data_IF_662947949664
#
_entry.id   IF_662947949664
#
_cell.length_a   1.000
_cell.length_b   1.000
_cell.length_c   1.000
_cell.angle_alpha   90.00
_cell.angle_beta   90.00
_cell.angle_gamma   90.00
#
_symmetry.space_group_name_H-M   'P 1'
#
loop_
_entity.id
_entity.type
_entity.pdbx_description
1 polymer ?
#
# COMPACT_ATOMS: atom_id res chain seq x y z
N UNK A 1 -14.04 9.21 16.14
CA UNK A 1 -13.10 8.00 16.20
C UNK A 1 -13.88 6.96 15.24
N UNK A 2 -13.78 6.47 13.89
CA UNK A 2 -14.28 5.23 13.43
C UNK A 2 -13.35 4.14 13.61
N UNK A 3 -13.89 3.24 14.37
CA UNK A 3 -13.50 1.90 14.64
C UNK A 3 -12.59 1.58 13.48
N UNK A 4 -11.32 0.88 14.03
CA UNK A 4 -10.47 0.25 12.84
C UNK A 4 -11.41 -1.27 12.92
N UNK A 5 -11.70 -1.87 12.33
CA UNK A 5 -12.23 -3.33 11.80
C UNK A 5 -10.81 -4.14 11.90
N UNK A 6 -11.65 -5.44 12.60
CA UNK A 6 -10.47 -6.42 13.59
C UNK A 6 -10.35 -7.37 11.70
N UNK A 7 -9.02 -8.21 12.00
CA UNK A 7 -8.48 -8.92 10.91
C UNK A 7 -9.53 -10.35 10.98
N UNK A 8 -10.30 -11.13 10.54
CA UNK A 8 -10.68 -12.65 10.53
C UNK A 8 -9.37 -13.28 9.84
N UNK A 9 -9.67 -14.94 10.67
CA UNK A 9 -8.29 -15.62 10.18
C UNK A 9 -8.55 -16.04 8.52
N UNK A 10 -9.64 -15.71 8.19
CA UNK A 10 -9.74 -16.47 6.64
C UNK A 10 -8.67 -15.36 5.84
N UNK A 11 -8.34 -14.34 6.79
CA UNK A 11 -7.33 -13.52 5.58
C UNK A 11 -6.27 -14.28 5.29
N UNK A 12 -5.57 -15.28 6.38
CA UNK A 12 -4.12 -15.62 6.01
C UNK A 12 -3.44 -16.42 5.92
N UNK A 13 -4.44 -17.28 4.88
CA UNK A 13 -3.89 -18.18 3.97
C UNK A 13 -3.69 -17.47 2.71
N UNK A 14 -4.86 -16.23 2.01
CA UNK A 14 -4.74 -15.65 1.05
C UNK A 14 -4.04 -14.45 1.29
N UNK A 15 -3.33 -14.21 2.23
CA UNK A 15 -2.19 -13.16 2.44
C UNK A 15 -0.91 -13.74 2.44
N UNK A 16 -0.74 -15.11 2.32
CA UNK A 16 0.73 -15.96 2.17
C UNK A 16 0.93 -16.09 0.52
N UNK A 17 -0.35 -16.32 0.01
CA UNK A 17 0.22 -15.81 -1.34
C UNK A 17 -0.17 -14.62 -2.33
N UNK A 18 -0.58 -13.75 -2.07
CA UNK A 18 -0.30 -12.54 -1.89
C UNK A 18 1.30 -12.06 -1.97
N UNK A 19 1.39 -12.27 -0.66
CA UNK A 19 3.07 -11.96 -0.68
C UNK A 19 4.08 -12.73 -1.37
N UNK A 20 3.76 -14.18 -1.67
CA UNK A 20 5.09 -15.32 -2.34
C UNK A 20 4.80 -14.36 -3.54
N UNK A 21 3.90 -14.52 -4.35
CA UNK A 21 3.68 -13.72 -5.50
C UNK A 21 4.61 -12.48 -5.82
N UNK A 22 4.45 -11.46 -4.85
CA UNK A 22 4.82 -10.26 -4.74
C UNK A 22 6.29 -10.34 -4.17
N UNK A 23 7.26 -11.67 -3.10
CA UNK A 23 8.51 -11.44 -2.81
C UNK A 23 9.28 -11.95 -4.37
N UNK A 24 8.22 -12.66 -5.01
CA UNK A 24 9.24 -13.33 -6.78
C UNK A 24 10.04 -11.99 -7.47
N UNK A 25 9.31 -11.04 -6.84
CA UNK A 25 9.57 -9.74 -7.75
C UNK A 25 10.40 -8.65 -7.12
N UNK A 26 11.05 -9.05 -5.83
CA UNK A 26 11.61 -7.91 -5.00
C UNK A 26 10.96 -7.16 -4.14
N UNK A 27 9.23 -7.30 -3.86
CA UNK A 27 8.51 -6.78 -3.40
C UNK A 27 8.23 -7.46 -2.06
N UNK A 28 8.86 -6.87 -0.83
CA UNK A 28 8.65 -7.43 0.42
C UNK A 28 8.04 -6.51 1.61
N UNK A 29 7.13 -5.52 1.05
CA UNK A 29 5.99 -4.74 1.80
C UNK A 29 4.92 -5.03 0.77
N UNK A 30 3.70 -4.90 1.53
CA UNK A 30 2.07 -4.73 1.03
C UNK A 30 1.69 -3.78 2.26
N UNK A 31 0.73 -2.79 1.72
CA UNK A 31 -0.31 -1.92 2.55
C UNK A 31 -1.14 -1.85 1.13
N UNK A 32 -2.50 -2.53 1.97
CA UNK A 32 -3.61 -1.86 0.39
C UNK A 32 -4.88 -1.65 1.59
N UNK A 33 -5.83 -0.81 0.63
CA UNK A 33 -6.37 0.21 1.38
C UNK A 33 -7.76 -0.05 0.31
N UNK A 34 -9.07 -0.45 0.37
CA UNK A 34 -10.32 -0.92 -0.28
C UNK A 34 -11.25 0.12 0.39
N UNK A 35 -11.51 1.09 -0.46
CA UNK A 35 -12.56 2.31 0.02
C UNK A 35 -13.79 1.75 -1.08
N UNK A 36 -14.81 1.65 0.00
CA UNK A 36 -16.27 1.11 -0.41
C UNK A 36 -17.32 3.00 -0.91
N UNK A 37 -18.15 2.61 -1.34
CA UNK A 37 -18.98 3.92 -1.66
C UNK A 37 -19.76 4.53 -0.51
N UNK A 38 -20.04 3.90 0.15
CA UNK A 38 -19.90 4.13 1.34
C UNK A 38 -19.28 4.75 2.11
N UNK A 39 -18.68 4.95 2.02
CA UNK A 39 -17.19 5.54 2.54
C UNK A 39 -16.16 4.55 3.17
N UNK A 40 -16.45 2.95 3.61
CA UNK A 40 -15.98 2.23 4.21
C UNK A 40 -14.73 1.78 3.78
N UNK A 41 -13.73 1.62 4.78
CA UNK A 41 -12.41 1.19 4.35
C UNK A 41 -11.80 0.03 5.41
N UNK A 42 -11.56 -0.80 3.78
CA UNK A 42 -10.75 -2.00 4.37
C UNK A 42 -9.55 -1.80 4.33
N UNK A 43 -8.65 -2.54 5.41
CA UNK A 43 -7.24 -2.34 5.22
C UNK A 43 -6.61 -3.81 5.17
N UNK A 44 -5.48 -3.89 4.91
CA UNK A 44 -4.41 -5.19 4.65
C UNK A 44 -3.16 -4.67 4.92
N UNK A 45 -2.34 -5.15 5.55
CA UNK A 45 -0.78 -4.70 5.42
C UNK A 45 -0.06 -6.06 5.88
N UNK A 46 1.05 -6.35 5.33
CA UNK A 46 2.28 -7.03 5.88
C UNK A 46 3.07 -6.93 6.86
N UNK A 47 3.27 -6.02 7.33
CA UNK A 47 3.90 -5.39 8.61
C UNK A 47 3.20 -4.90 9.40
N UNK A 48 2.52 -5.74 10.40
CA UNK A 48 1.82 -5.18 11.66
C UNK A 48 2.96 -3.86 13.02
N UNK A 49 3.99 -4.08 12.37
CA UNK A 49 4.82 -3.06 13.38
C UNK A 49 4.58 -1.72 12.77
N UNK A 50 5.55 -1.75 11.83
CA UNK A 50 4.86 -0.57 10.90
C UNK A 50 3.61 0.11 10.76
N UNK A 51 2.26 -0.55 10.50
CA UNK A 51 1.10 -0.17 10.39
C UNK A 51 0.60 0.18 11.62
N UNK A 52 1.05 -0.42 13.44
CA UNK A 52 1.07 0.17 14.30
C UNK A 52 1.55 1.34 14.18
N UNK A 53 2.47 1.74 14.06
CA UNK A 53 3.06 2.93 14.24
C UNK A 53 2.55 4.01 13.62
N UNK A 54 2.53 3.65 11.43
CA UNK A 54 1.73 4.64 10.72
C UNK A 54 0.37 4.99 10.94
N UNK A 55 -0.52 4.10 11.66
CA UNK A 55 -2.08 4.60 12.06
C UNK A 55 -2.13 4.98 13.49
N UNK A 56 -1.24 4.65 14.78
CA UNK A 56 -1.03 4.82 15.61
C UNK A 56 -0.83 6.23 16.14
N UNK A 57 0.39 6.66 15.32
CA UNK A 57 0.55 7.89 15.43
C UNK A 57 0.52 9.23 14.82
N UNK A 58 -0.66 8.81 13.56
CA UNK A 58 -1.13 10.23 13.35
C UNK A 58 0.03 10.06 12.30
N UNK A 59 0.55 9.48 11.50
CA UNK A 59 1.66 10.05 10.51
C UNK A 59 1.09 9.60 9.31
N UNK A 60 -0.69 9.72 9.39
CA UNK A 60 -1.38 9.50 8.12
C UNK A 60 -1.08 10.90 6.91
N UNK A 61 -1.47 12.09 7.74
CA UNK A 61 -1.95 12.97 7.35
C UNK A 61 -0.50 13.96 6.65
N UNK A 62 0.57 13.14 7.16
CA UNK A 62 1.97 13.97 6.90
C UNK A 62 2.71 12.97 5.87
N UNK A 63 1.54 11.89 5.18
CA UNK A 63 2.23 11.17 4.20
C UNK A 63 2.01 11.26 2.75
N UNK A 64 3.03 11.58 2.51
CA UNK A 64 2.66 12.30 0.95
C UNK A 64 2.26 10.87 0.05
N UNK A 65 2.30 9.69 0.14
CA UNK A 65 1.69 8.49 -0.58
C UNK A 65 -0.37 8.54 -0.35
N UNK A 66 -0.11 8.84 0.95
CA UNK A 66 -1.63 9.22 1.77
C UNK A 66 -2.54 10.02 0.61
N UNK A 67 -1.55 11.16 0.39
CA UNK A 67 -1.93 12.76 -0.02
C UNK A 67 -1.86 12.34 -1.35
N UNK A 68 -1.11 11.54 -2.00
CA UNK A 68 -1.50 11.15 -3.45
C UNK A 68 -2.54 10.40 -4.22
N UNK A 69 -2.86 9.69 -2.94
CA UNK A 69 -4.46 8.65 -3.12
C UNK A 69 -5.66 9.05 -2.89
N UNK A 70 -5.41 10.01 -2.12
CA UNK A 70 -6.42 10.78 -1.38
C UNK A 70 -7.05 11.74 -2.69
N UNK A 71 -6.02 12.82 -3.25
CA UNK A 71 -6.30 14.21 -4.23
C UNK A 71 -6.28 13.10 -5.95
N UNK A 72 -6.36 11.66 -5.93
CA UNK A 72 -6.53 10.99 -7.21
C UNK A 72 -8.13 10.63 -7.76
N UNK A 73 -8.15 11.56 -8.73
CA UNK A 73 -9.79 11.55 -9.66
C UNK A 73 -10.08 10.36 -10.21
N UNK A 74 -8.25 9.65 -10.71
CA UNK A 74 -8.29 8.65 -11.74
C UNK A 74 -7.20 7.77 -11.12
N UNK A 75 -7.01 6.42 -12.28
CA UNK A 75 -5.76 5.62 -11.73
C UNK A 75 -4.66 5.86 -12.05
N UNK A 76 -4.11 6.09 -11.14
CA UNK A 76 -2.45 6.67 -10.85
C UNK A 76 -1.51 5.69 -10.21
N UNK A 77 -0.52 6.02 -10.53
CA UNK A 77 0.85 5.44 -10.07
C UNK A 77 2.30 6.60 -10.01
N UNK A 78 2.46 6.17 -8.83
CA UNK A 78 3.76 7.08 -7.62
C UNK A 78 4.97 6.39 -7.86
N UNK A 79 6.37 6.00 -7.92
CA UNK A 79 7.52 5.69 -7.43
C UNK A 79 7.73 6.40 -6.54
N UNK A 80 8.00 6.18 -5.35
CA UNK A 80 8.63 6.43 -4.14
C UNK A 80 9.33 7.98 -4.26
N UNK A 81 11.01 7.02 -5.04
CA UNK A 81 11.53 8.28 -5.39
C UNK A 81 11.50 9.62 -6.12
N UNK A 82 9.95 9.96 -6.48
CA UNK A 82 9.85 10.63 -7.24
C UNK A 82 8.53 11.52 -6.56
N UNK A 83 8.19 11.03 -5.22
CA UNK A 83 7.25 11.48 -4.46
C UNK A 83 7.85 13.34 -3.97
N UNK A 84 6.77 13.91 -3.91
CA UNK A 84 7.42 15.05 -3.59
C UNK A 84 7.58 15.46 -2.57
N UNK A 85 7.97 15.74 -1.59
CA UNK A 85 8.62 15.96 0.08
C UNK A 85 8.50 16.98 0.29
N UNK A 86 7.78 17.78 0.37
CA UNK A 86 7.66 19.48 0.79
C UNK A 86 8.39 20.04 2.63
N UNK A 87 7.72 19.48 3.71
CA UNK A 87 7.91 19.47 4.61
C UNK A 87 8.73 18.46 5.11
N UNK A 88 8.97 18.88 6.58
CA UNK A 88 9.94 18.26 7.46
C UNK A 88 9.21 17.14 7.79
N UNK A 89 8.50 16.92 8.57
CA UNK A 89 7.47 16.26 8.82
C UNK A 89 7.28 15.26 7.52
N UNK A 90 6.41 15.42 6.65
CA UNK A 90 6.83 14.47 5.27
C UNK A 90 8.02 13.89 4.87
N UNK A 91 8.91 14.15 5.53
CA UNK A 91 10.46 13.38 4.70
C UNK A 91 10.59 12.60 6.16
N UNK A 92 9.96 13.09 7.54
CA UNK A 92 10.13 12.24 8.40
C UNK A 92 9.35 10.94 8.89
N UNK A 93 8.19 11.16 8.23
CA UNK A 93 7.28 9.99 7.74
C UNK A 93 7.66 9.26 6.81
N UNK A 94 8.32 9.65 5.37
CA UNK A 94 9.22 9.07 4.76
C UNK A 94 10.14 8.23 5.26
N UNK A 95 11.01 8.43 5.80
CA UNK A 95 12.04 8.11 6.63
C UNK A 95 11.57 7.23 7.42
N UNK A 96 10.76 7.29 8.76
CA UNK A 96 10.42 6.25 9.61
C UNK A 96 10.74 5.05 9.02
N UNK A 97 9.84 4.53 8.10
CA UNK A 97 9.80 3.24 7.20
C UNK A 97 10.99 2.45 7.16
N UNK A 98 12.28 3.41 7.41
CA UNK A 98 13.49 3.04 7.05
C UNK A 98 14.04 1.56 8.14
N UNK A 99 13.52 1.96 9.15
CA UNK A 99 13.66 1.28 9.96
C UNK A 99 13.01 -0.15 10.34
N UNK A 100 12.16 -0.28 9.51
CA UNK A 100 11.72 -1.24 9.08
C UNK A 100 11.78 -2.06 7.81
N UNK A 101 12.93 -1.57 7.09
CA UNK A 101 13.32 -2.12 5.77
C UNK A 101 12.34 -2.08 4.61
N UNK A 102 11.76 -1.00 5.03
CA UNK A 102 10.89 -0.53 3.53
C UNK A 102 11.44 0.76 2.82
N UNK A 103 12.79 0.41 2.14
CA UNK A 103 13.30 1.97 1.33
C UNK A 103 12.72 2.61 0.03
N UNK A 104 12.50 1.54 -0.82
CA UNK A 104 11.87 2.38 -1.83
C UNK A 104 10.76 1.26 -2.49
N UNK A 105 9.27 1.91 -3.13
CA UNK A 105 8.56 1.19 -3.63
C UNK A 105 7.85 1.81 -4.86
N UNK A 106 7.02 1.55 -5.38
CA UNK A 106 5.53 2.45 -6.07
C UNK A 106 4.33 2.10 -4.82
N UNK A 107 3.82 3.09 -4.77
CA UNK A 107 2.13 3.91 -4.65
C UNK A 107 1.23 3.47 -6.12
N UNK A 108 0.10 2.46 -6.43
CA UNK A 108 -1.28 2.86 -7.20
C UNK A 108 -1.94 3.03 -6.04
N UNK A 109 -2.87 3.42 -7.12
CA UNK A 109 -4.59 3.43 -6.70
C UNK A 109 -5.19 3.76 -7.92
N UNK A 110 -6.52 2.75 -8.06
CA UNK A 110 -7.14 2.19 -9.14
C UNK A 110 -8.52 2.14 -9.02
N UNK A 111 -9.90 2.44 -9.45
CA UNK A 111 -10.75 2.38 -9.45
C UNK A 111 -11.86 1.71 -9.85
N UNK A 112 -12.34 0.96 -9.54
CA UNK A 112 -13.60 -0.29 -9.73
C UNK A 112 -14.85 -0.39 -9.57
N UNK A 113 -15.98 -0.21 -10.17
CA UNK A 113 -17.43 -0.02 -9.73
C UNK A 113 -17.41 0.84 -8.63
N UNK A 114 -17.45 2.14 -8.34
CA UNK A 114 -17.19 2.86 -7.75
C UNK A 114 -16.19 2.44 -6.21
N UNK A 115 -15.61 1.52 -6.09
CA UNK A 115 -14.77 1.96 -4.93
C UNK A 115 -13.64 2.19 -5.63
N UNK A 116 -12.54 2.37 -4.89
CA UNK A 116 -10.88 2.93 -4.82
C UNK A 116 -10.19 1.93 -4.34
N UNK A 117 -9.19 1.57 -5.19
CA UNK A 117 -8.46 0.97 -4.56
C UNK A 117 -6.69 1.75 -4.31
N UNK A 118 -6.01 1.29 -3.52
CA UNK A 118 -4.87 1.66 -2.94
C UNK A 118 -3.99 0.67 -2.60
N UNK A 119 -3.21 0.20 -2.72
CA UNK A 119 -1.74 -0.38 -3.33
C UNK A 119 -0.32 0.44 -3.02
N UNK A 120 0.16 0.06 -1.79
CA UNK A 120 1.56 0.59 -1.13
C UNK A 120 2.34 -0.82 -1.33
N UNK A 121 3.36 -0.98 -2.77
CA UNK A 121 4.39 -2.15 -2.62
C UNK A 121 5.85 -2.05 -2.14
N UNK A 122 6.09 -1.86 -1.33
CA UNK A 122 7.77 -1.42 -0.56
C UNK A 122 8.82 -2.91 -0.79
N UNK A 123 9.70 -2.57 -1.36
CA UNK A 123 11.01 -3.27 -1.38
C UNK A 123 12.16 -2.87 0.01
N UNK A 124 12.85 -3.91 0.04
CA UNK A 124 13.78 -3.41 1.20
C UNK A 124 15.35 -3.41 0.25
N UNK A 125 15.28 -3.21 -0.92
CA UNK A 125 16.38 -2.73 -1.95
C UNK A 125 16.02 -1.24 -1.87
N UNK A 126 17.16 -0.35 -1.22
CA UNK A 126 16.75 1.13 -1.36
C UNK A 126 16.84 1.51 -2.94
N UNK A 127 17.80 1.01 -4.02
CA UNK A 127 18.31 1.88 -5.17
C UNK A 127 17.61 0.72 -6.16
N UNK A 128 16.40 -0.19 -6.21
CA UNK A 128 15.95 -1.28 -6.94
C UNK A 128 14.97 0.38 -8.11
N UNK A 129 14.97 0.42 -9.59
CA UNK A 129 14.28 1.15 -9.76
C UNK A 129 12.48 0.31 -10.11
N UNK A 130 12.09 0.60 -9.24
CA UNK A 130 11.19 0.06 -8.98
C UNK A 130 9.86 0.66 -9.93
N UNK A 131 10.22 1.44 -11.12
CA UNK A 131 8.88 1.77 -11.86
C UNK A 131 9.74 0.54 -13.26
N UNK A 132 10.71 0.53 -13.32
CA UNK A 132 10.95 -0.93 -14.21
C UNK A 132 10.92 -2.51 -13.25
N UNK A 133 11.02 -2.76 -12.71
CA UNK A 133 10.15 -3.65 -11.81
C UNK A 133 8.65 -3.50 -12.07
N UNK A 134 7.72 -2.69 -11.70
CA UNK A 134 6.55 -2.41 -12.23
C UNK A 134 5.75 -3.06 -13.60
N UNK A 135 7.13 -2.16 -14.87
CA UNK A 135 6.53 -2.75 -16.15
C UNK A 135 6.96 -3.96 -16.35
N UNK A 136 7.68 -4.76 -15.73
CA UNK A 136 8.42 -5.99 -16.28
C UNK A 136 7.09 -7.02 -15.77
N UNK A 137 6.70 -6.94 -14.38
CA UNK A 137 6.43 -7.17 -13.32
C UNK A 137 4.21 -6.98 -13.11
N UNK A 138 3.72 -6.12 -14.28
CA UNK A 138 2.75 -5.73 -14.06
C UNK A 138 1.62 -6.93 -14.24
N UNK A 139 1.65 -8.06 -14.93
CA UNK A 139 0.50 -9.18 -14.59
C UNK A 139 0.75 -8.87 -13.16
N UNK A 140 2.05 -10.03 -12.59
CA UNK A 140 1.74 -9.81 -11.23
C UNK A 140 1.00 -9.17 -10.15
N UNK A 141 1.65 -7.92 -9.83
CA UNK A 141 1.11 -6.67 -9.65
C UNK A 141 -0.83 -6.57 -10.01
N UNK A 142 -1.30 -6.69 -11.14
CA UNK A 142 -2.32 -6.66 -11.35
C UNK A 142 -3.25 -7.88 -10.55
N UNK A 143 -2.88 -9.04 -11.18
CA UNK A 143 -3.58 -10.34 -9.86
C UNK A 143 -3.47 -10.01 -8.37
N UNK A 144 -2.04 -9.74 -7.67
CA UNK A 144 -2.43 -9.43 -6.70
C UNK A 144 -3.08 -8.48 -6.05
N UNK A 145 -3.09 -7.33 -6.79
CA UNK A 145 -4.19 -6.11 -6.52
C UNK A 145 -5.90 -6.79 -6.96
N UNK A 146 -6.19 -7.53 -7.35
CA UNK A 146 -7.63 -7.96 -7.40
C UNK A 146 -7.77 -9.47 -6.33
N UNK A 147 -6.50 -9.79 -6.12
CA UNK A 147 -6.60 -10.70 -4.90
C UNK A 147 -6.71 -9.99 -3.50
N UNK A 148 -5.81 -9.01 -3.52
CA UNK A 148 -6.62 -7.98 -2.24
C UNK A 148 -8.05 -7.06 -2.59
N UNK A 149 -8.36 -7.39 -3.51
CA UNK A 149 -9.57 -7.06 -3.62
C UNK A 149 -11.08 -7.84 -3.12
N UNK A 150 -10.71 -9.38 -3.80
CA UNK A 150 -11.54 -10.38 -3.61
C UNK A 150 -11.16 -10.72 -1.80
N UNK A 151 -10.24 -10.25 -1.27
CA UNK A 151 -10.20 -10.73 0.16
C UNK A 151 -10.93 -9.33 1.08
N UNK A 152 -10.73 -8.28 0.48
CA UNK A 152 -11.94 -6.45 1.06
C UNK A 152 -12.97 -7.29 1.01
N UNK A 153 -13.80 -7.99 -0.04
CA UNK A 153 -15.08 -7.59 -0.75
C UNK A 153 -15.98 -9.18 0.27
N UNK A 154 -15.37 -9.83 0.59
CA UNK A 154 -15.58 -11.05 1.70
C UNK A 154 -15.75 -10.67 2.79
N UNK A 155 -15.26 -9.88 3.83
CA UNK A 155 -15.46 -9.35 4.68
C UNK A 155 -16.41 -8.12 4.64
#
# INVERSE_FOLDING_TARGET
>A
MKSINEFNASSQHDLSRITKSLNSIGITYVSYVCIAPDGKRFHYHTNEKWSGIFLGSDLLKDCVLNKFCENAVKPALLSWENAHIGTRAEREVMWARHDMQIYNGITITDFFSGYQDIIALGTNHEKLNVFDMYIQSRQIIRESLLDCRAVALKD
#
